data_IF_923655181937
#
_entry.id   IF_923655181937
#
_cell.length_a   1.000
_cell.length_b   1.000
_cell.length_c   1.000
_cell.angle_alpha   90.00
_cell.angle_beta   90.00
_cell.angle_gamma   90.00
#
_symmetry.space_group_name_H-M   'P 1'
#
loop_
_entity.id
_entity.type
_entity.pdbx_description
1 polymer ?
#
# COMPACT_ATOMS: atom_id res chain seq x y z
N UNK A 1 20.51 10.34 7.28
CA UNK A 1 20.22 10.46 8.69
C UNK A 1 18.87 9.96 9.01
N UNK A 2 18.81 8.95 9.45
CA UNK A 2 17.82 7.87 10.22
C UNK A 2 16.95 9.22 11.82
N UNK A 3 16.31 9.67 11.22
CA UNK A 3 15.94 11.09 12.55
C UNK A 3 15.27 10.05 13.23
N UNK A 4 15.69 10.28 14.43
CA UNK A 4 15.14 9.78 15.62
C UNK A 4 13.48 9.75 15.64
N UNK A 5 13.08 8.56 15.91
CA UNK A 5 11.21 8.24 16.39
C UNK A 5 10.86 9.04 17.35
N UNK A 6 11.11 10.07 17.73
CA UNK A 6 10.15 10.75 18.44
C UNK A 6 8.64 10.10 18.48
N UNK A 7 8.22 9.70 19.39
CA UNK A 7 7.06 9.16 19.92
C UNK A 7 6.18 10.03 19.58
N UNK A 8 5.96 10.56 18.25
CA UNK A 8 4.42 11.51 18.21
C UNK A 8 3.44 10.85 18.38
N UNK A 9 2.57 11.72 18.90
CA UNK A 9 1.01 10.84 18.87
C UNK A 9 0.59 10.41 17.64
N UNK A 10 -0.39 9.90 17.27
CA UNK A 10 -0.89 9.24 15.50
C UNK A 10 -1.67 10.10 15.25
N UNK A 11 -1.79 11.55 16.19
CA UNK A 11 -2.87 12.70 15.46
C UNK A 11 -1.84 13.65 14.68
N UNK A 12 -0.73 13.71 15.18
CA UNK A 12 0.74 14.52 14.80
C UNK A 12 1.11 13.40 13.88
N UNK A 13 1.55 12.67 13.52
CA UNK A 13 1.60 11.84 12.42
C UNK A 13 1.17 11.58 11.45
N UNK A 14 -0.28 11.40 11.48
CA UNK A 14 -1.29 11.78 10.48
C UNK A 14 -1.43 13.39 9.72
N UNK A 15 -0.79 14.25 10.18
CA UNK A 15 -0.25 15.26 9.92
C UNK A 15 0.97 15.31 8.84
N UNK A 16 2.21 15.23 9.73
CA UNK A 16 3.29 15.52 9.69
C UNK A 16 4.36 14.40 9.35
N UNK A 17 3.38 13.15 8.47
CA UNK A 17 4.22 11.62 8.90
C UNK A 17 5.06 11.78 7.17
N UNK A 18 4.65 12.77 6.10
CA UNK A 18 5.34 12.75 4.82
C UNK A 18 5.88 14.39 4.93
N UNK A 19 6.46 14.54 6.10
CA UNK A 19 6.93 16.11 6.25
C UNK A 19 8.36 15.70 5.29
N UNK A 20 9.19 14.61 5.10
CA UNK A 20 10.60 14.78 4.59
C UNK A 20 10.08 14.92 3.06
N UNK A 21 8.96 14.42 2.43
CA UNK A 21 8.88 15.11 0.76
C UNK A 21 8.60 15.99 0.68
N UNK A 22 7.94 16.95 1.70
CA UNK A 22 8.09 18.48 1.41
C UNK A 22 8.56 18.90 0.17
N UNK A 23 8.41 19.29 -0.40
CA UNK A 23 9.26 20.27 -1.68
C UNK A 23 9.38 21.54 -1.84
N UNK A 24 7.68 21.87 -1.59
CA UNK A 24 7.48 23.14 -1.64
C UNK A 24 7.07 24.06 -0.20
N UNK A 25 6.89 25.44 -0.33
CA UNK A 25 6.06 26.10 0.59
C UNK A 25 5.34 26.11 1.32
N UNK A 26 3.95 25.60 0.71
CA UNK A 26 3.06 24.90 0.55
C UNK A 26 2.65 24.24 2.37
N UNK A 27 1.69 24.60 2.90
CA UNK A 27 0.94 23.36 3.97
C UNK A 27 0.37 22.74 3.47
N UNK A 28 -0.67 22.46 2.50
CA UNK A 28 -1.30 21.28 2.16
C UNK A 28 -0.60 20.86 0.57
N UNK A 29 -0.33 19.43 0.61
CA UNK A 29 0.56 18.88 -0.05
C UNK A 29 -0.26 19.53 -1.39
N UNK A 30 0.27 19.52 -2.60
CA UNK A 30 0.13 19.71 -4.38
C UNK A 30 -0.64 18.27 -4.46
N UNK A 31 -1.36 18.78 -5.24
CA UNK A 31 -1.97 17.80 -6.11
C UNK A 31 -1.37 17.31 -7.86
N UNK A 32 -0.40 15.93 -7.70
CA UNK A 32 0.18 15.50 -8.97
C UNK A 32 -0.56 14.94 -9.65
N UNK A 33 -1.85 15.38 -10.97
CA UNK A 33 -2.28 14.87 -11.89
C UNK A 33 -1.71 14.00 -13.18
N UNK A 34 -0.01 14.32 -13.14
CA UNK A 34 0.81 13.94 -14.31
C UNK A 34 0.82 12.16 -14.06
N UNK A 35 0.42 11.75 -15.31
CA UNK A 35 1.38 10.32 -15.69
C UNK A 35 2.30 9.97 -15.91
N UNK A 36 3.24 11.13 -16.52
CA UNK A 36 4.67 10.81 -16.61
C UNK A 36 5.68 11.57 -16.01
N UNK A 37 6.46 11.54 -16.18
CA UNK A 37 7.84 12.47 -15.72
C UNK A 37 8.70 12.38 -16.67
N UNK A 38 8.98 13.56 -16.19
CA UNK A 38 10.51 14.58 -17.24
C UNK A 38 11.95 13.36 -16.71
N UNK A 39 12.40 12.81 -17.59
CA UNK A 39 14.09 12.53 -17.35
C UNK A 39 15.37 13.70 -17.91
N UNK A 40 16.40 13.08 -17.45
CA UNK A 40 16.94 14.19 -17.54
C UNK A 40 17.65 14.64 -19.27
N UNK A 41 18.18 15.49 -19.29
CA UNK A 41 18.34 16.01 -20.96
C UNK A 41 19.70 15.37 -21.08
N UNK A 42 20.87 15.07 -19.96
CA UNK A 42 21.97 14.28 -20.08
C UNK A 42 22.12 13.36 -20.22
N UNK A 43 22.43 12.48 -21.40
CA UNK A 43 22.10 11.09 -21.15
C UNK A 43 22.68 10.75 -20.25
N UNK A 44 23.87 10.69 -19.84
CA UNK A 44 24.90 10.14 -18.92
C UNK A 44 23.72 9.88 -17.58
N UNK A 45 23.08 10.72 -17.25
CA UNK A 45 22.02 11.19 -15.99
C UNK A 45 20.98 10.16 -16.12
N UNK A 46 20.80 9.11 -17.25
CA UNK A 46 19.35 8.53 -17.74
C UNK A 46 19.42 7.28 -16.76
N UNK A 47 18.91 7.01 -15.54
CA UNK A 47 18.94 5.97 -14.68
C UNK A 47 18.32 5.25 -14.96
N UNK A 48 18.65 3.55 -15.19
CA UNK A 48 17.54 2.76 -14.97
C UNK A 48 16.67 2.65 -13.77
N UNK A 49 15.24 2.15 -13.36
CA UNK A 49 14.31 2.54 -12.81
C UNK A 49 15.19 1.30 -11.62
N UNK A 50 15.79 2.05 -10.39
CA UNK A 50 16.29 1.11 -9.54
C UNK A 50 15.48 0.03 -9.05
N UNK A 51 16.46 -1.45 -8.82
CA UNK A 51 15.68 -3.00 -9.15
C UNK A 51 15.39 -2.95 -7.60
N UNK A 52 15.71 -2.21 -6.48
CA UNK A 52 15.60 -2.22 -4.82
C UNK A 52 15.64 -0.86 -4.66
N UNK A 53 14.67 -0.49 -3.54
CA UNK A 53 14.89 0.51 -2.70
C UNK A 53 14.79 1.90 -3.19
N UNK A 54 13.46 2.34 -4.06
CA UNK A 54 13.46 3.44 -4.24
C UNK A 54 12.22 3.28 -5.20
N UNK A 55 11.19 4.28 -5.46
CA UNK A 55 10.23 4.38 -6.47
C UNK A 55 10.28 5.74 -7.10
N UNK A 56 11.62 5.36 -8.78
CA UNK A 56 11.50 6.59 -8.94
C UNK A 56 10.58 6.88 -9.90
N UNK A 57 10.03 8.55 -10.22
CA UNK A 57 8.90 8.75 -10.66
C UNK A 57 9.16 8.21 -12.25
N UNK A 58 8.83 7.62 -12.86
CA UNK A 58 8.84 7.04 -14.19
C UNK A 58 7.30 7.10 -14.63
N UNK A 59 6.45 6.25 -14.38
CA UNK A 59 4.75 6.17 -14.78
C UNK A 59 3.93 6.13 -13.04
N UNK A 60 3.10 7.06 -13.57
CA UNK A 60 2.30 7.19 -12.25
C UNK A 60 1.63 5.44 -11.37
N UNK A 61 0.99 5.26 -12.38
CA UNK A 61 0.86 3.43 -12.22
C UNK A 61 1.40 3.00 -11.33
N UNK A 62 3.01 3.07 -11.27
CA UNK A 62 4.09 2.57 -10.33
C UNK A 62 4.33 3.04 -9.04
N UNK A 63 4.45 4.44 -9.37
CA UNK A 63 4.65 5.59 -8.07
C UNK A 63 4.03 6.82 -8.29
N UNK A 64 3.77 7.75 -7.54
CA UNK A 64 3.56 8.75 -7.79
C UNK A 64 3.41 9.72 -6.48
N UNK A 65 3.54 11.01 -6.49
CA UNK A 65 3.84 12.38 -5.48
C UNK A 65 3.12 11.88 -3.92
N UNK A 66 1.77 11.94 -4.81
CA UNK A 66 0.59 11.94 -3.64
C UNK A 66 0.61 10.63 -2.95
N UNK A 67 0.72 9.76 -3.52
CA UNK A 67 0.33 7.97 -3.03
C UNK A 67 1.87 7.97 -2.52
N UNK A 68 2.72 8.34 -2.71
CA UNK A 68 4.30 8.48 -1.87
C UNK A 68 3.80 8.40 -0.68
N UNK A 69 3.27 9.90 -0.58
CA UNK A 69 3.48 10.92 0.67
C UNK A 69 1.95 10.08 1.58
N UNK A 70 1.03 9.78 0.88
CA UNK A 70 -0.04 9.16 1.76
C UNK A 70 0.60 7.98 2.06
N UNK A 71 1.19 6.67 1.56
CA UNK A 71 2.08 5.50 2.08
C UNK A 71 3.23 6.21 2.96
N UNK A 72 3.69 7.41 3.14
CA UNK A 72 4.62 7.71 4.25
C UNK A 72 3.96 7.81 5.73
N UNK A 73 2.94 8.29 5.23
CA UNK A 73 1.86 9.13 6.62
C UNK A 73 1.30 7.84 7.01
N UNK A 74 0.39 6.99 6.11
CA UNK A 74 0.57 5.77 6.87
C UNK A 74 1.28 4.38 7.86
N UNK A 75 2.27 4.41 6.87
CA UNK A 75 3.69 3.65 7.68
C UNK A 75 3.92 4.73 8.86
N UNK A 76 4.08 5.68 9.23
CA UNK A 76 4.27 6.56 10.43
C UNK A 76 3.31 6.25 11.48
N UNK A 77 2.35 6.11 10.88
CA UNK A 77 0.63 6.11 11.69
C UNK A 77 0.72 4.37 12.28
N UNK A 78 0.73 3.39 10.99
CA UNK A 78 1.00 1.94 11.54
C UNK A 78 1.99 1.13 12.32
N UNK A 79 3.19 2.16 12.17
CA UNK A 79 4.82 1.48 12.22
C UNK A 79 4.84 0.38 11.33
N UNK A 80 4.35 0.59 10.69
CA UNK A 80 5.00 -0.64 9.80
C UNK A 80 5.22 0.06 7.99
N UNK A 81 5.14 -0.99 6.87
CA UNK A 81 5.61 -0.12 5.51
C UNK A 81 4.16 -0.42 4.81
N UNK A 82 3.48 0.55 4.14
CA UNK A 82 2.22 0.90 4.33
C UNK A 82 2.19 1.08 2.52
N UNK A 83 1.11 0.10 1.56
CA UNK A 83 0.85 0.00 0.26
C UNK A 83 -0.31 0.42 0.16
N UNK A 84 -0.75 1.91 -1.04
CA UNK A 84 -1.51 2.32 -1.38
C UNK A 84 -2.50 1.15 -2.46
N UNK A 85 -3.60 1.01 -2.60
CA UNK A 85 -4.23 0.17 -3.76
C UNK A 85 -5.66 1.30 -4.01
N UNK A 86 -5.86 1.22 -5.43
CA UNK A 86 -7.00 1.74 -6.01
C UNK A 86 -8.36 1.60 -4.92
N UNK A 87 -8.78 0.34 -4.03
CA UNK A 87 -9.54 0.46 -3.37
C UNK A 87 -9.40 -0.96 -2.50
N UNK A 88 -10.04 -1.36 -1.26
CA UNK A 88 -9.91 -2.13 -0.24
C UNK A 88 -10.04 -3.63 -0.84
N UNK A 89 -10.50 -4.22 -1.74
CA UNK A 89 -10.63 -5.31 -2.41
C UNK A 89 -9.16 -5.48 -3.65
N UNK A 90 -9.05 -4.89 -3.92
CA UNK A 90 -7.82 -4.45 -4.83
C UNK A 90 -6.15 -4.56 -3.77
N UNK A 91 -6.03 -4.41 -2.46
CA UNK A 91 -5.18 -4.10 -1.39
C UNK A 91 -5.78 -6.07 -1.23
N UNK A 92 -6.85 -6.25 -0.69
CA UNK A 92 -6.73 -7.59 -0.38
C UNK A 92 -6.52 -8.45 -1.19
N UNK A 93 -6.96 -8.67 -2.88
CA UNK A 93 -6.96 -9.44 -3.83
C UNK A 93 -5.50 -9.33 -4.28
N UNK A 94 -4.36 -7.95 -4.37
CA UNK A 94 -3.09 -8.09 -4.23
C UNK A 94 -2.09 -8.90 -3.04
N UNK A 95 -2.44 -8.89 -2.02
CA UNK A 95 -1.97 -9.35 -1.18
C UNK A 95 -2.35 -11.15 -0.84
N UNK A 96 -3.56 -11.19 -1.06
CA UNK A 96 -4.01 -12.61 -1.17
C UNK A 96 -3.19 -13.79 -2.65
N UNK A 97 -2.79 -12.97 -3.58
CA UNK A 97 -1.99 -13.02 -5.23
C UNK A 97 -0.93 -13.23 -4.36
N UNK A 98 0.15 -12.24 -3.79
CA UNK A 98 1.56 -12.30 -3.40
C UNK A 98 1.76 -13.25 -2.11
N UNK A 99 1.02 -13.55 -1.44
CA UNK A 99 1.23 -14.64 -0.68
C UNK A 99 0.57 -15.79 -1.02
N UNK A 100 -0.30 -16.23 -1.94
CA UNK A 100 -0.74 -17.38 -2.39
C UNK A 100 -0.96 -18.28 -1.42
N UNK A 101 -1.57 -18.33 -0.11
CA UNK A 101 -1.74 -18.82 1.04
C UNK A 101 -2.79 -20.05 0.43
N UNK A 102 -2.51 -21.33 1.12
CA UNK A 102 -3.54 -22.56 0.62
C UNK A 102 -4.71 -22.77 1.47
N UNK A 103 -4.60 -21.64 2.40
CA UNK A 103 -5.68 -22.07 3.62
C UNK A 103 -5.98 -20.60 4.27
N UNK A 104 -7.12 -20.09 4.16
CA UNK A 104 -7.64 -18.62 4.68
C UNK A 104 -8.90 -19.56 5.78
N UNK A 105 -8.67 -18.63 6.79
CA UNK A 105 -9.52 -18.73 7.97
C UNK A 105 -10.16 -17.13 7.97
N UNK A 106 -11.55 -17.23 7.77
CA UNK A 106 -12.19 -16.29 7.85
C UNK A 106 -13.49 -15.88 8.64
N UNK A 107 -14.27 -15.04 9.57
CA UNK A 107 -15.14 -15.25 9.81
C UNK A 107 -16.64 -15.47 8.99
N UNK A 108 -18.09 -16.07 9.62
CA UNK A 108 -18.89 -15.44 8.68
C UNK A 108 -20.41 -15.49 9.81
N UNK A 109 -21.75 -15.10 9.37
CA UNK A 109 -22.72 -15.11 10.43
C UNK A 109 -22.40 -14.00 10.85
N UNK A 110 -22.55 -13.68 12.38
CA UNK A 110 -22.55 -12.32 12.81
C UNK A 110 -20.93 -11.58 13.27
N UNK A 111 -19.96 -13.00 12.99
CA UNK A 111 -18.59 -12.37 12.74
C UNK A 111 -18.13 -12.21 11.34
N UNK A 112 -18.61 -12.27 10.52
CA UNK A 112 -18.38 -12.33 9.04
C UNK A 112 -17.43 -11.11 8.69
N UNK A 113 -16.49 -11.42 7.99
CA UNK A 113 -15.61 -10.74 7.23
C UNK A 113 -16.14 -10.18 6.25
N UNK A 114 -15.79 -8.72 6.25
CA UNK A 114 -16.51 -7.75 5.31
C UNK A 114 -16.71 -8.81 4.25
N UNK A 115 -18.22 -8.31 3.57
CA UNK A 115 -18.92 -9.42 2.32
C UNK A 115 -17.59 -9.38 0.84
N UNK A 116 -16.81 -8.19 0.62
CA UNK A 116 -16.24 -8.63 -0.46
C UNK A 116 -15.03 -9.22 -0.90
N UNK A 117 -14.42 -9.18 0.69
CA UNK A 117 -13.40 -10.46 0.93
C UNK A 117 -13.73 -11.31 0.32
N UNK A 118 -14.43 -11.75 0.91
CA UNK A 118 -15.67 -13.50 0.65
C UNK A 118 -15.65 -13.94 -0.98
N UNK A 119 -16.01 -12.90 -1.20
CA UNK A 119 -15.92 -13.07 -3.03
C UNK A 119 -14.80 -13.15 -3.76
N UNK A 120 -13.71 -12.31 -3.17
CA UNK A 120 -12.87 -12.16 -3.68
C UNK A 120 -11.78 -13.55 -3.33
N UNK A 121 -12.28 -14.16 -2.18
CA UNK A 121 -11.93 -15.94 -2.02
C UNK A 121 -12.67 -16.52 -3.00
N UNK A 122 -13.47 -16.49 -2.89
CA UNK A 122 -14.37 -17.59 -4.11
C UNK A 122 -14.03 -17.72 -5.30
N UNK A 123 -13.12 -16.21 -5.93
CA UNK A 123 -12.70 -15.78 -7.15
C UNK A 123 -11.10 -16.56 -7.20
N UNK A 124 -10.63 -16.71 -6.02
CA UNK A 124 -9.08 -17.12 -6.00
C UNK A 124 -9.13 -19.15 -5.86
N UNK A 125 -10.56 -19.43 -4.66
CA UNK A 125 -10.77 -20.62 -5.15
C UNK A 125 -10.70 -21.57 -6.42
N UNK A 126 -11.12 -20.99 -7.06
CA UNK A 126 -11.54 -21.11 -8.40
C UNK A 126 -10.51 -21.61 -9.30
N UNK A 127 -9.10 -20.51 -8.98
CA UNK A 127 -8.30 -20.20 -9.85
C UNK A 127 -6.56 -21.06 -9.25
N UNK A 128 -6.82 -21.48 -8.21
CA UNK A 128 -5.77 -22.21 -7.71
C UNK A 128 -5.82 -23.26 -6.48
N UNK A 129 -7.07 -23.54 -6.03
CA UNK A 129 -7.47 -24.65 -5.08
C UNK A 129 -7.46 -23.95 -3.47
N UNK A 130 -7.12 -22.59 -3.47
CA UNK A 130 -7.12 -21.93 -2.05
C UNK A 130 -8.73 -22.69 -0.91
N UNK A 131 -8.22 -23.21 0.12
CA UNK A 131 -9.67 -23.52 1.04
C UNK A 131 -10.23 -22.31 2.00
N UNK A 132 -10.74 -22.25 1.70
CA UNK A 132 -11.52 -21.55 3.56
C UNK A 132 -12.38 -22.04 4.18
N UNK A 133 -11.52 -21.68 4.97
CA UNK A 133 -12.08 -22.40 6.31
C UNK A 133 -12.98 -21.02 7.27
N UNK A 134 -13.67 -21.91 8.42
CA UNK A 134 -14.47 -20.75 9.31
C UNK A 134 -13.43 -20.29 10.20
N UNK A 135 -13.59 -18.79 10.68
CA UNK A 135 -12.63 -18.80 12.02
C UNK A 135 -13.19 -19.39 13.04
N UNK A 136 -14.13 -19.30 13.09
CA UNK A 136 -15.08 -20.26 14.68
C UNK A 136 -15.19 -21.51 14.37
N UNK A 137 -14.94 -22.74 13.39
CA UNK A 137 -15.25 -23.91 13.28
C UNK A 137 -14.19 -24.36 14.38
N UNK A 138 -14.24 -24.44 15.59
CA UNK A 138 -13.67 -26.00 16.65
C UNK A 138 -13.53 -27.19 16.16
N UNK A 139 -13.72 -27.76 15.01
CA UNK A 139 -13.74 -28.97 14.53
C UNK A 139 -12.58 -28.78 13.00
N UNK A 140 -12.36 -27.79 12.37
CA UNK A 140 -11.72 -27.65 11.16
C UNK A 140 -9.98 -28.10 11.16
#
# INVERSE_FOLDING_TARGET
MPSDHHHHHPSTLAIHGDDPFTTSIDIAPPLHVSTTFRYSNNPDDLLSPPTSGGRPLVYSRISEPNTTRLEAVLSAVTKGHALTYASGLAAFHAMMVYLRPSIVAIGHGDRAGYHGCHGVLELLKKLYGLRVVDLEDEKA
#
